data_IF_517281145331
#
_entry.id   IF_517281145331
#
_cell.length_a   1.000
_cell.length_b   1.000
_cell.length_c   1.000
_cell.angle_alpha   90.00
_cell.angle_beta   90.00
_cell.angle_gamma   90.00
#
_symmetry.space_group_name_H-M   'P 1'
#
loop_
_entity.id
_entity.type
_entity.pdbx_description
1 polymer ?
#
# COMPACT_ATOMS: atom_id res chain seq x y z
N UNK A 1 -11.13 37.37 -20.82
CA UNK A 1 -11.33 36.40 -21.22
C UNK A 1 -12.21 35.81 -20.57
N UNK A 2 -13.26 34.72 -21.24
CA UNK A 2 -14.26 34.19 -20.69
C UNK A 2 -14.21 32.71 -20.55
N UNK A 3 -14.49 33.16 -18.67
CA UNK A 3 -14.37 31.96 -18.16
C UNK A 3 -15.34 30.59 -18.51
N UNK A 4 -15.05 29.92 -19.89
CA UNK A 4 -15.68 29.11 -19.78
C UNK A 4 -16.29 27.76 -18.54
N UNK A 5 -17.69 27.61 -17.89
CA UNK A 5 -17.55 27.28 -17.17
C UNK A 5 -17.81 25.67 -17.91
N UNK A 6 -16.78 25.07 -16.90
CA UNK A 6 -16.93 23.70 -17.06
C UNK A 6 -18.01 23.03 -16.88
N UNK A 7 -18.63 22.46 -17.87
CA UNK A 7 -20.02 21.15 -17.23
C UNK A 7 -19.86 21.16 -16.12
N UNK A 8 -20.48 21.18 -15.06
CA UNK A 8 -20.95 20.40 -14.05
C UNK A 8 -20.64 18.53 -13.86
N UNK A 9 -19.66 18.19 -12.82
CA UNK A 9 -19.11 17.02 -12.82
C UNK A 9 -20.92 16.08 -12.97
N UNK A 10 -20.65 14.88 -13.60
CA UNK A 10 -22.31 14.03 -13.19
C UNK A 10 -22.02 13.34 -12.21
N UNK A 11 -22.94 13.18 -11.40
CA UNK A 11 -23.54 12.03 -10.37
C UNK A 11 -21.65 10.88 -10.27
N UNK A 12 -21.36 10.53 -11.57
CA UNK A 12 -20.79 9.06 -11.32
C UNK A 12 -18.82 9.76 -11.39
N UNK A 13 -18.77 10.99 -11.32
CA UNK A 13 -17.42 11.24 -11.60
C UNK A 13 -17.72 12.15 -10.09
N UNK A 14 -18.91 12.82 -9.71
CA UNK A 14 -18.12 12.80 -8.38
C UNK A 14 -18.36 12.40 -7.63
N UNK A 15 -18.95 10.75 -7.40
CA UNK A 15 -18.36 9.67 -6.71
C UNK A 15 -17.17 9.14 -6.73
N UNK A 16 -16.69 9.12 -7.88
CA UNK A 16 -15.57 8.76 -8.17
C UNK A 16 -14.46 9.74 -7.38
N UNK A 17 -14.26 10.82 -7.72
CA UNK A 17 -13.20 11.53 -6.88
C UNK A 17 -13.50 11.89 -5.01
N UNK A 18 -14.85 11.68 -4.63
CA UNK A 18 -15.08 11.47 -3.81
C UNK A 18 -14.65 10.60 -3.22
N UNK A 19 -14.47 9.19 -3.78
CA UNK A 19 -14.04 7.62 -3.23
C UNK A 19 -12.54 7.65 -3.35
N UNK A 20 -11.69 8.52 -4.09
CA UNK A 20 -10.66 8.92 -4.50
C UNK A 20 -9.74 9.59 -2.96
N UNK A 21 -11.04 11.04 -2.88
CA UNK A 21 -10.72 11.94 -1.75
C UNK A 21 -10.15 11.34 -0.28
N UNK A 22 -11.48 9.98 -0.52
CA UNK A 22 -11.44 9.25 0.84
C UNK A 22 -10.71 8.36 1.12
N UNK A 23 -9.66 7.91 0.33
CA UNK A 23 -8.73 6.80 0.05
C UNK A 23 -7.37 7.84 0.57
N UNK A 24 -7.43 9.24 0.03
CA UNK A 24 -5.98 10.07 0.58
C UNK A 24 -6.26 10.32 1.62
N UNK A 25 -7.35 10.38 2.61
CA UNK A 25 -7.39 10.95 3.92
C UNK A 25 -6.89 9.56 4.52
N UNK A 26 -8.01 8.39 4.23
CA UNK A 26 -7.28 6.90 5.42
C UNK A 26 -6.21 6.55 4.53
N UNK A 27 -5.37 6.65 4.00
CA UNK A 27 -4.33 6.22 3.61
C UNK A 27 -3.12 7.53 4.21
N UNK A 28 -3.58 8.21 4.79
CA UNK A 28 -2.49 9.45 5.53
C UNK A 28 -1.32 9.82 4.31
N UNK A 29 -2.13 9.98 2.49
CA UNK A 29 -0.78 10.49 1.68
C UNK A 29 -0.06 11.86 2.34
N UNK A 30 -0.96 12.55 2.22
CA UNK A 30 -0.33 14.25 2.91
C UNK A 30 0.89 14.08 3.80
N UNK A 31 0.61 13.52 5.12
CA UNK A 31 1.51 12.71 6.05
C UNK A 31 2.71 12.25 5.63
N UNK A 32 2.32 11.41 4.53
CA UNK A 32 3.60 10.12 3.89
C UNK A 32 4.39 10.96 2.92
N UNK A 33 3.84 11.60 1.92
CA UNK A 33 4.29 12.22 1.04
C UNK A 33 4.53 13.80 0.60
N UNK A 34 3.55 14.55 1.63
CA UNK A 34 3.57 15.89 1.74
C UNK A 34 3.39 16.74 0.22
N UNK A 35 2.09 15.76 -0.66
CA UNK A 35 1.91 16.43 -1.30
C UNK A 35 0.25 16.66 -1.31
N UNK A 36 -0.43 17.54 -2.13
CA UNK A 36 -2.01 17.88 -2.05
C UNK A 36 -2.88 17.02 -2.84
N UNK A 37 -4.34 16.91 -2.22
CA UNK A 37 -5.44 15.72 -2.96
C UNK A 37 -4.95 16.08 -4.78
N UNK A 38 -4.91 17.51 -5.08
CA UNK A 38 -5.01 17.87 -6.58
C UNK A 38 -3.73 16.96 -7.02
N UNK A 39 -2.33 17.00 -6.78
CA UNK A 39 -1.37 16.56 -7.32
C UNK A 39 -1.91 14.71 -6.81
N UNK A 40 -1.98 14.44 -5.92
CA UNK A 40 -2.84 12.68 -5.61
C UNK A 40 -3.73 12.71 -6.97
N UNK A 41 -4.91 13.29 -7.15
CA UNK A 41 -5.55 13.28 -7.87
C UNK A 41 -5.00 12.89 -9.41
N UNK A 42 -4.04 13.04 -10.20
CA UNK A 42 -3.15 13.32 -10.74
C UNK A 42 -2.70 11.77 -11.58
N UNK A 43 -2.08 10.98 -10.73
CA UNK A 43 -1.67 9.63 -10.68
C UNK A 43 -2.17 8.70 -9.36
N UNK A 44 -3.33 8.63 -8.54
CA UNK A 44 -3.49 7.83 -7.45
C UNK A 44 -2.89 7.21 -7.46
N UNK A 45 -2.80 5.78 -8.02
CA UNK A 45 -2.23 4.41 -7.69
C UNK A 45 -0.77 4.56 -7.92
N UNK A 46 0.03 5.40 -8.51
CA UNK A 46 1.29 5.62 -8.16
C UNK A 46 1.81 6.12 -6.80
N UNK A 47 0.77 7.18 -6.79
CA UNK A 47 1.57 7.78 -5.63
C UNK A 47 1.10 6.46 -4.32
N UNK A 48 -0.33 5.73 -3.88
CA UNK A 48 -0.21 4.78 -2.84
C UNK A 48 0.76 4.39 -2.99
N UNK A 49 1.42 3.40 -3.75
CA UNK A 49 2.41 2.88 -4.09
C UNK A 49 3.82 3.39 -3.56
N UNK A 50 3.55 4.50 -3.74
CA UNK A 50 5.20 5.58 -3.13
C UNK A 50 5.35 5.84 -1.73
N UNK A 51 4.11 5.35 -1.37
CA UNK A 51 3.68 6.03 -0.04
C UNK A 51 3.43 4.33 0.83
N UNK A 52 4.03 3.47 0.13
CA UNK A 52 3.61 2.01 1.01
C UNK A 52 2.17 1.75 0.81
N UNK A 53 1.07 2.19 0.37
CA UNK A 53 -0.30 1.72 0.84
C UNK A 53 -1.03 1.62 -0.39
N UNK A 54 -0.47 0.32 -0.87
CA UNK A 54 -1.21 -0.40 -2.29
C UNK A 54 -2.02 -1.01 -1.92
N UNK A 55 -2.63 -1.30 -0.52
CA UNK A 55 -3.91 -2.09 -0.17
C UNK A 55 -4.99 -1.11 0.12
N UNK A 56 -4.42 0.21 0.22
CA UNK A 56 -5.87 1.15 0.42
C UNK A 56 -7.20 1.15 -0.36
N UNK A 57 -6.64 0.45 -1.64
CA UNK A 57 -8.19 0.24 -2.37
C UNK A 57 -9.08 -0.71 -2.27
N UNK A 58 -7.71 -2.09 -1.74
CA UNK A 58 -8.81 -3.47 -0.99
C UNK A 58 -9.49 -3.05 0.22
N UNK A 59 -8.70 -2.35 0.88
CA UNK A 59 -9.01 -2.04 2.48
C UNK A 59 -10.32 -1.14 2.10
N UNK A 60 -10.46 -0.04 1.36
CA UNK A 60 -11.55 0.34 1.11
C UNK A 60 -12.75 -0.13 0.23
N UNK A 61 -12.30 -0.94 0.03
CA UNK A 61 -13.69 -1.67 -1.17
C UNK A 61 -14.40 -2.58 0.06
N UNK A 62 -13.53 -2.85 0.98
CA UNK A 62 -14.07 -3.96 1.83
C UNK A 62 -14.29 -3.45 3.40
N UNK A 63 -14.86 -1.86 3.27
CA UNK A 63 -15.03 -0.72 4.15
C UNK A 63 -14.23 -1.19 5.33
N UNK A 64 -12.37 -1.58 5.07
CA UNK A 64 -11.16 -1.38 5.91
C UNK A 64 -10.79 -0.06 6.18
N UNK A 65 -10.52 0.27 7.49
CA UNK A 65 -9.18 1.34 7.27
C UNK A 65 -7.84 0.29 6.89
N UNK A 66 -7.29 1.75 5.90
CA UNK A 66 -5.93 1.51 5.85
C UNK A 66 -4.89 1.29 6.94
N UNK A 67 -3.90 0.44 6.84
CA UNK A 67 -2.64 0.09 7.57
C UNK A 67 -2.39 1.44 7.95
N UNK A 68 -1.94 2.16 8.93
CA UNK A 68 -0.91 3.00 9.63
C UNK A 68 0.17 2.87 8.71
N UNK A 69 1.42 3.55 8.56
CA UNK A 69 2.74 3.35 8.30
C UNK A 69 3.27 2.25 9.15
N UNK A 70 3.43 2.51 10.26
CA UNK A 70 3.82 1.51 11.72
C UNK A 70 3.28 0.19 11.91
N UNK A 71 2.24 0.29 10.86
CA UNK A 71 1.43 -1.49 10.97
C UNK A 71 2.22 -2.04 9.59
N UNK A 72 2.07 -1.29 8.45
CA UNK A 72 2.78 -1.57 7.49
C UNK A 72 4.48 -2.17 8.28
N UNK A 73 5.13 -1.73 8.47
CA UNK A 73 6.51 -1.42 9.11
C UNK A 73 6.68 -2.81 10.03
N UNK A 74 5.78 -2.38 10.54
CA UNK A 74 5.46 -4.21 11.38
C UNK A 74 5.04 -5.56 10.46
N UNK A 75 4.20 -5.00 10.07
CA UNK A 75 3.64 -6.56 9.25
C UNK A 75 5.06 -6.91 8.10
N UNK A 76 5.81 -5.88 7.67
CA UNK A 76 6.99 -5.97 6.64
C UNK A 76 7.55 -6.95 7.36
N UNK A 77 8.14 -6.48 8.70
CA UNK A 77 9.18 -6.71 9.48
C UNK A 77 8.70 -8.39 10.36
N UNK A 78 7.23 -8.94 10.36
CA UNK A 78 6.62 -10.17 10.64
C UNK A 78 7.11 -10.82 10.11
N UNK A 79 6.79 -10.33 7.87
CA UNK A 79 6.87 -11.31 7.07
C UNK A 79 8.51 -11.57 7.06
N UNK A 80 8.87 -10.43 7.27
CA UNK A 80 10.81 -10.92 6.92
C UNK A 80 11.10 -12.13 7.61
N UNK A 81 10.94 -11.84 9.35
CA UNK A 81 11.55 -13.24 10.05
C UNK A 81 10.90 -14.08 9.80
N UNK A 82 9.35 -14.57 9.40
CA UNK A 82 8.93 -15.71 9.07
C UNK A 82 9.57 -16.13 7.67
N UNK A 83 9.98 -15.80 6.55
CA UNK A 83 11.09 -16.21 5.59
C UNK A 83 12.36 -16.55 5.91
N UNK A 84 12.61 -15.51 6.50
CA UNK A 84 14.32 -16.27 7.45
C UNK A 84 14.03 -17.32 8.27
N UNK A 85 13.29 -17.31 9.04
CA UNK A 85 12.72 -18.74 9.59
C UNK A 85 12.41 -20.05 9.05
N UNK A 86 11.77 -19.59 7.62
CA UNK A 86 11.81 -20.56 6.64
C UNK A 86 12.80 -21.23 5.97
N UNK A 87 14.09 -20.41 5.89
CA UNK A 87 14.92 -20.30 5.35
C UNK A 87 16.12 -21.22 5.80
N UNK A 88 16.04 -20.49 7.07
CA UNK A 88 16.88 -21.58 8.22
C UNK A 88 16.55 -22.76 7.94
N UNK A 89 15.71 -23.73 8.20
CA UNK A 89 15.32 -24.99 8.33
C UNK A 89 15.62 -25.73 7.18
N UNK A 90 15.49 -25.69 6.10
CA UNK A 90 16.15 -26.56 4.77
C UNK A 90 18.00 -26.36 5.01
N UNK A 91 18.40 -25.19 5.62
CA UNK A 91 20.04 -24.98 5.06
C UNK A 91 20.58 -25.87 6.26
N UNK A 92 19.60 -25.97 7.82
CA UNK A 92 20.24 -27.03 8.84
C UNK A 92 20.06 -28.27 8.35
N UNK A 93 19.13 -28.48 7.78
CA UNK A 93 18.62 -30.15 7.34
C UNK A 93 19.96 -30.02 6.30
N UNK A 94 19.66 -29.22 5.14
CA UNK A 94 21.50 -30.12 4.30
C UNK A 94 22.59 -30.45 4.55
N UNK A 95 23.06 -28.85 5.60
CA UNK A 95 24.00 -29.21 6.24
C UNK A 95 24.82 -30.20 7.64
N UNK A 96 23.54 -31.15 7.98
CA UNK A 96 23.59 -31.85 8.80
C UNK A 96 23.53 -33.67 8.03
N UNK A 97 22.75 -33.30 6.51
CA UNK A 97 22.67 -34.69 5.50
C UNK A 97 24.40 -34.45 5.21
N UNK A 98 24.81 -33.48 4.90
CA UNK A 98 26.34 -33.48 4.36
C UNK A 98 27.75 -33.93 4.78
N UNK A 99 27.42 -33.62 6.13
CA UNK A 99 27.90 -34.30 7.46
C UNK A 99 27.74 -35.76 7.61
N UNK A 100 26.86 -36.12 7.80
CA UNK A 100 26.53 -37.46 7.59
C UNK A 100 26.72 -38.44 6.38
N UNK A 101 27.00 -37.64 5.12
CA UNK A 101 26.97 -39.22 4.60
C UNK A 101 28.79 -38.92 3.76
N UNK A 102 29.61 -38.16 4.90
CA UNK A 102 31.13 -38.57 4.52
C UNK A 102 31.79 -39.05 5.75
N UNK A 103 31.09 -40.11 6.53
CA UNK A 103 31.64 -41.33 7.98
C UNK A 103 31.89 -42.54 7.11
#
# INVERSE_FOLDING_TARGET
MKYQNPLPLDTSQQAHLDAWADIYFKAHIVELLAIPLSKFLTAPTRYLAQAGQETALTANANDYRPLLPAQVAASQRIQKQWQDQDNAVPAEKSALQALATHS
#
